data_IF_081979480070
#
_entry.id   IF_081979480070
#
_cell.length_a   1.000
_cell.length_b   1.000
_cell.length_c   1.000
_cell.angle_alpha   90.00
_cell.angle_beta   90.00
_cell.angle_gamma   90.00
#
_symmetry.space_group_name_H-M   'P 1'
#
loop_
_entity.id
_entity.type
_entity.pdbx_description
1 polymer ?
#
# COMPACT_ATOMS: atom_id res chain seq x y z
N UNK A 1 8.26 -8.69 5.00
CA UNK A 1 7.63 -7.15 4.99
C UNK A 1 7.32 -7.13 6.09
N UNK A 2 7.56 -6.65 7.45
CA UNK A 2 6.82 -6.24 8.77
C UNK A 2 5.49 -5.28 8.67
N UNK A 3 4.93 -5.58 9.78
CA UNK A 3 4.00 -4.71 10.25
C UNK A 3 4.10 -3.34 10.31
N UNK A 4 3.53 -2.65 9.91
CA UNK A 4 3.88 -1.07 9.84
C UNK A 4 4.95 -0.77 8.63
N UNK A 5 5.71 -1.54 8.17
CA UNK A 5 6.46 -1.64 6.89
C UNK A 5 5.69 -0.39 5.69
N UNK A 6 6.02 1.03 5.31
CA UNK A 6 5.75 1.76 4.70
C UNK A 6 6.26 1.03 3.08
N UNK A 7 4.95 0.86 1.78
CA UNK A 7 5.12 0.28 0.86
C UNK A 7 4.22 0.52 -0.25
N UNK A 8 4.84 0.03 -1.69
CA UNK A 8 3.73 0.64 -2.57
C UNK A 8 3.53 -0.77 -3.09
N UNK A 9 2.13 -1.25 -3.02
CA UNK A 9 1.34 -2.14 -3.20
C UNK A 9 0.72 -1.91 -4.76
N UNK A 10 0.91 -3.15 -5.60
CA UNK A 10 0.92 -3.05 -7.26
C UNK A 10 -0.23 -3.83 -7.00
N UNK A 11 -1.62 -3.46 -7.19
CA UNK A 11 -3.01 -4.30 -7.66
C UNK A 11 -3.14 -4.33 -9.13
N UNK A 12 -3.56 -5.36 -9.84
CA UNK A 12 -3.81 -5.31 -11.37
C UNK A 12 -4.99 -4.32 -11.17
N UNK A 13 -4.54 -3.98 -12.52
CA UNK A 13 -5.39 -2.52 -13.16
C UNK A 13 -5.28 -1.05 -12.42
N UNK A 14 -4.48 -1.16 -11.24
CA UNK A 14 -4.16 -0.14 -10.74
C UNK A 14 -2.46 0.62 -10.90
N UNK A 15 -2.15 1.89 -10.62
CA UNK A 15 -0.99 2.31 -10.56
C UNK A 15 -0.15 1.27 -9.19
N UNK A 16 1.10 1.26 -8.58
CA UNK A 16 1.77 1.08 -8.03
C UNK A 16 0.88 1.92 -6.79
N UNK A 17 0.62 2.14 -5.37
CA UNK A 17 -0.24 2.63 -4.63
C UNK A 17 0.20 2.75 -3.09
N UNK A 18 0.35 3.55 -2.90
CA UNK A 18 1.33 3.89 -1.41
C UNK A 18 0.03 3.11 -0.26
N UNK A 19 1.11 2.37 0.54
CA UNK A 19 0.04 1.66 1.50
C UNK A 19 0.72 1.23 2.94
N UNK A 20 0.37 0.71 3.60
CA UNK A 20 1.09 -0.06 4.96
C UNK A 20 0.79 -1.21 5.49
N UNK A 21 1.88 -2.46 5.49
CA UNK A 21 1.43 -3.63 5.70
C UNK A 21 0.93 -3.83 7.47
N UNK A 22 -0.39 -4.30 7.16
CA UNK A 22 -1.41 -4.23 8.65
C UNK A 22 -1.29 -5.73 8.95
N UNK A 23 -1.51 -5.31 10.66
CA UNK A 23 -1.42 -6.28 11.43
C UNK A 23 -3.03 -7.44 11.22
N UNK A 24 -2.33 -8.80 10.46
CA UNK A 24 -3.32 -9.48 10.33
C UNK A 24 -4.44 -9.75 11.70
N UNK A 25 -4.26 -9.48 12.76
CA UNK A 25 -5.05 -9.49 14.13
C UNK A 25 -5.99 -8.60 14.18
N UNK A 26 -5.77 -7.51 13.62
CA UNK A 26 -6.67 -5.83 14.11
C UNK A 26 -7.04 -5.77 12.50
N UNK A 27 -7.36 -6.59 11.63
CA UNK A 27 -7.78 -6.23 10.30
C UNK A 27 -9.24 -6.45 10.50
N UNK A 28 -10.48 -6.26 9.43
CA UNK A 28 -11.97 -6.31 9.36
C UNK A 28 -11.84 -7.71 9.42
N UNK A 29 -12.81 -8.54 10.14
CA UNK A 29 -12.93 -10.25 9.96
C UNK A 29 -13.65 -10.35 8.41
N UNK A 30 -13.81 -9.57 7.76
CA UNK A 30 -14.19 -9.85 6.02
C UNK A 30 -13.14 -9.77 5.54
N UNK A 31 -11.68 -9.40 5.61
CA UNK A 31 -11.01 -8.67 4.99
C UNK A 31 -9.96 -10.23 5.55
N UNK A 32 -9.94 -10.56 6.56
CA UNK A 32 -9.19 -11.47 7.28
C UNK A 32 -9.68 -12.64 6.39
N UNK A 33 -11.11 -13.14 6.24
CA UNK A 33 -11.64 -14.34 5.95
C UNK A 33 -11.51 -13.93 3.84
N UNK A 34 -10.82 -12.94 3.35
CA UNK A 34 -9.92 -12.87 2.16
C UNK A 34 -9.09 -13.48 1.70
N UNK A 35 -8.03 -13.68 2.80
CA UNK A 35 -6.90 -14.34 2.59
C UNK A 35 -6.77 -15.50 1.69
N UNK A 36 -5.86 -15.24 0.74
CA UNK A 36 -5.20 -16.95 -0.30
C UNK A 36 -5.27 -17.70 1.18
N UNK A 37 -5.24 -19.01 0.45
CA UNK A 37 -5.16 -20.26 1.16
C UNK A 37 -3.73 -20.68 0.67
N UNK A 38 -3.25 -20.29 -0.32
CA UNK A 38 -2.46 -20.76 -0.87
C UNK A 38 -0.45 -21.17 -0.09
N UNK A 39 -0.37 -22.01 0.27
CA UNK A 39 0.91 -22.71 1.14
C UNK A 39 2.07 -22.27 0.75
N UNK A 40 2.29 -22.32 -0.65
CA UNK A 40 3.58 -22.01 -1.44
C UNK A 40 3.72 -20.20 -1.64
N UNK A 41 2.82 -19.41 -1.46
CA UNK A 41 3.07 -18.32 -1.14
C UNK A 41 2.94 -17.25 -0.31
N UNK A 42 3.72 -15.89 0.10
CA UNK A 42 3.56 -15.30 1.15
C UNK A 42 2.43 -14.61 0.89
N UNK A 43 1.91 -13.98 1.35
CA UNK A 43 0.76 -13.06 1.29
C UNK A 43 0.76 -11.90 2.53
N UNK A 44 1.11 -10.79 1.94
CA UNK A 44 0.81 -9.42 2.94
C UNK A 44 -0.88 -8.48 2.98
N UNK A 45 -1.39 -8.44 3.74
CA UNK A 45 -2.48 -7.87 3.93
C UNK A 45 -1.70 -6.01 3.89
N UNK A 46 -1.75 -5.56 2.95
CA UNK A 46 -1.99 -4.17 2.68
C UNK A 46 -3.04 -3.23 2.65
N UNK A 47 -3.07 -2.06 3.56
CA UNK A 47 -3.83 -0.62 3.94
C UNK A 47 -3.37 0.20 3.06
N UNK A 48 -3.88 0.37 2.01
CA UNK A 48 -3.68 1.63 1.18
C UNK A 48 -4.44 3.39 1.77
N UNK A 49 -3.78 4.09 1.45
CA UNK A 49 -4.33 5.60 1.74
C UNK A 49 -4.79 6.07 0.31
N UNK A 50 -5.55 7.20 0.39
CA UNK A 50 -6.31 7.67 1.85
C UNK A 50 -7.82 6.96 2.50
N UNK A 51 -7.87 6.10 1.68
CA UNK A 51 -9.48 5.19 1.85
C UNK A 51 -9.09 4.12 2.88
N UNK A 52 -8.20 4.13 3.26
CA UNK A 52 -7.80 2.43 4.66
C UNK A 52 -8.86 1.06 3.65
N UNK A 53 -8.32 1.07 2.06
CA UNK A 53 -8.79 -0.17 1.69
C UNK A 53 -7.92 -1.11 1.73
N UNK A 54 -8.06 -2.21 2.11
CA UNK A 54 -7.27 -3.63 1.81
C UNK A 54 -7.09 -4.41 0.70
N UNK A 55 -5.76 -4.77 0.73
CA UNK A 55 -5.97 -6.05 -0.22
C UNK A 55 -4.66 -6.92 0.12
N UNK A 56 -4.85 -8.19 -0.19
CA UNK A 56 -3.68 -9.61 0.18
C UNK A 56 -2.88 -9.64 -1.40
N UNK A 57 -1.50 -9.10 -0.92
CA UNK A 57 -0.21 -8.94 -2.15
C UNK A 57 0.53 -10.08 -1.71
N UNK A 58 0.78 -10.60 -2.99
CA UNK A 58 1.60 -11.54 -2.97
C UNK A 58 3.11 -10.47 -2.65
N UNK A 59 4.44 -11.56 -2.09
CA UNK A 59 5.55 -10.57 -1.76
C UNK A 59 5.92 -9.43 -3.15
N UNK A 60 6.06 -10.59 -4.40
CA UNK A 60 6.29 -9.66 -5.47
C UNK A 60 5.54 -8.77 -6.23
N UNK A 61 4.35 -8.23 -5.63
CA UNK A 61 3.54 -7.25 -5.91
C UNK A 61 3.62 -5.88 -5.00
N UNK A 62 4.61 -5.94 -3.92
CA UNK A 62 4.94 -4.93 -2.99
C UNK A 62 6.51 -4.71 -3.14
N UNK A 63 6.82 -3.29 -3.37
CA UNK A 63 7.92 -2.78 -2.94
C UNK A 63 8.34 -1.79 -1.85
N UNK A 64 8.99 -1.35 -0.34
CA UNK A 64 8.98 -0.84 0.47
C UNK A 64 8.94 -0.05 -0.52
N UNK A 65 8.40 1.34 0.04
CA UNK A 65 8.58 2.74 -0.38
C UNK A 65 9.16 3.62 0.63
N UNK A 66 10.47 4.29 0.23
CA UNK A 66 11.27 4.88 1.12
C UNK A 66 11.07 6.27 0.81
N UNK A 67 11.40 7.26 2.11
CA UNK A 67 11.21 8.56 1.49
C UNK A 67 11.53 9.81 1.02
N UNK A 68 12.59 9.11 0.70
CA UNK A 68 12.95 10.04 -0.54
C UNK A 68 12.30 9.44 -1.87
N UNK A 69 11.83 8.66 -1.94
CA UNK A 69 10.91 8.21 -3.19
C UNK A 69 9.64 8.98 -2.95
N UNK A 70 8.85 8.67 -1.56
CA UNK A 70 7.45 9.54 -0.98
C UNK A 70 7.65 11.13 -1.56
N UNK A 71 8.97 11.88 -0.98
CA UNK A 71 9.68 13.19 -1.79
C UNK A 71 9.49 13.57 -2.41
N UNK A 72 10.33 13.06 -3.84
CA UNK A 72 9.89 12.96 -5.02
C UNK A 72 9.11 13.28 -5.69
N UNK A 73 8.04 12.19 -5.19
CA UNK A 73 6.74 11.96 -5.95
C UNK A 73 6.08 13.44 -5.68
N UNK A 74 5.88 13.82 -4.35
CA UNK A 74 5.10 15.11 -3.52
C UNK A 74 5.65 16.17 -4.26
N UNK A 75 7.03 16.45 -4.49
CA UNK A 75 7.71 18.03 -5.03
C UNK A 75 7.43 17.59 -6.81
N UNK A 76 7.22 16.28 -7.52
CA UNK A 76 7.17 16.72 -9.15
C UNK A 76 6.08 17.33 -9.37
N UNK A 77 5.92 18.29 -10.22
CA UNK A 77 4.93 19.39 -10.34
C UNK A 77 3.78 18.72 -11.13
N UNK A 78 4.47 17.91 -12.04
CA UNK A 78 3.52 17.40 -13.27
C UNK A 78 2.47 16.22 -12.33
N UNK A 79 3.02 15.58 -11.42
CA UNK A 79 1.91 14.66 -10.88
C UNK A 79 0.82 15.50 -9.79
N UNK A 80 0.63 15.91 -9.35
CA UNK A 80 -0.20 16.74 -8.55
C UNK A 80 -1.25 17.53 -9.13
N UNK A 81 -1.44 17.19 -10.99
CA UNK A 81 -2.48 17.31 -11.52
C UNK A 81 -3.04 16.30 -11.92
N UNK A 82 -2.18 15.22 -12.12
CA UNK A 82 -2.88 13.85 -12.81
C UNK A 82 -4.01 12.94 -12.01
N UNK A 83 -3.56 13.18 -10.77
CA UNK A 83 -3.97 11.76 -9.42
C UNK A 83 -4.34 12.46 -7.92
N UNK A 84 -5.03 13.52 -7.77
CA UNK A 84 -4.89 14.02 -6.87
C UNK A 84 -5.48 13.04 -5.55
N UNK A 85 -6.04 11.56 -5.72
CA UNK A 85 -5.64 10.59 -3.91
C UNK A 85 -4.67 10.38 -4.32
N UNK A 86 -3.87 9.73 -5.20
CA UNK A 86 -2.57 9.30 -5.45
C UNK A 86 -1.20 10.58 -4.75
N UNK A 87 -1.37 11.46 -5.10
CA UNK A 87 -0.40 12.90 -3.96
C UNK A 87 -1.18 12.62 -3.01
N UNK A 88 -2.58 12.87 -2.80
CA UNK A 88 -2.81 12.67 -1.51
C UNK A 88 -2.62 11.43 -0.41
N UNK A 89 -2.62 9.60 -0.88
CA UNK A 89 -1.89 8.69 -0.23
C UNK A 89 -0.16 9.06 -0.20
N UNK A 90 0.51 9.63 -1.23
CA UNK A 90 2.02 9.70 -0.90
C UNK A 90 1.86 10.89 0.46
N UNK A 91 1.34 12.25 0.38
CA UNK A 91 1.07 12.61 2.00
C UNK A 91 1.20 12.03 2.60
N UNK A 92 0.10 11.13 3.13
CA UNK A 92 -0.21 10.30 4.34
C UNK A 92 0.89 9.14 4.25
N UNK A 93 1.50 8.78 3.55
CA UNK A 93 2.48 7.65 3.43
C UNK A 93 3.99 8.28 4.03
N UNK A 94 4.17 9.45 4.46
CA UNK A 94 5.27 10.32 4.64
C UNK A 94 5.03 10.68 6.65
N UNK A 95 4.26 10.53 6.70
CA UNK A 95 3.58 10.05 8.02
C UNK A 95 2.62 9.76 8.70
N UNK A 96 2.55 7.80 8.01
CA UNK A 96 1.18 7.47 8.57
C UNK A 96 0.44 7.32 9.67
#
# INVERSE_FOLDING_TARGET
YHVRDIVLGKVRGYAPWPGIVSNPDSIPGNVKADRPANKKATFYCIRFFPNNEYSWLLEKDISRLQPHEIEAYIGEPTKKKAKPDLLEAYRIAQDP
#
